data_IF_612725434626
#
_entry.id   IF_612725434626
#
_cell.length_a   1.000
_cell.length_b   1.000
_cell.length_c   1.000
_cell.angle_alpha   90.00
_cell.angle_beta   90.00
_cell.angle_gamma   90.00
#
_symmetry.space_group_name_H-M   'P 1'
#
loop_
_entity.id
_entity.type
_entity.pdbx_description
1 polymer ?
#
# COMPACT_ATOMS: atom_id res chain seq x y z
N UNK A 1 22.40 22.56 -31.19
CA UNK A 1 21.89 22.48 -29.82
C UNK A 1 22.67 21.06 -29.58
N UNK A 2 23.11 21.16 -28.67
CA UNK A 2 24.83 20.35 -28.50
C UNK A 2 23.57 19.56 -26.86
N UNK A 3 23.45 18.76 -26.34
CA UNK A 3 23.46 17.74 -25.12
C UNK A 3 24.75 17.31 -24.67
N UNK A 4 25.73 17.16 -23.89
CA UNK A 4 26.52 16.31 -23.54
C UNK A 4 26.05 15.82 -22.17
N UNK A 5 26.27 14.41 -22.14
CA UNK A 5 25.49 13.82 -21.28
C UNK A 5 27.39 13.28 -20.87
N UNK A 6 27.69 13.03 -19.40
CA UNK A 6 28.64 12.71 -18.91
C UNK A 6 28.34 11.50 -18.09
N UNK A 7 28.82 10.41 -17.83
CA UNK A 7 28.89 9.08 -17.29
C UNK A 7 30.46 9.11 -16.66
N UNK A 8 30.42 9.06 -15.46
CA UNK A 8 31.89 8.93 -14.67
C UNK A 8 32.04 7.08 -14.72
N UNK A 9 33.52 6.93 -15.28
CA UNK A 9 33.84 5.58 -15.41
C UNK A 9 33.14 5.05 -13.88
N UNK A 10 33.81 5.75 -12.84
CA UNK A 10 33.50 4.74 -11.15
C UNK A 10 32.17 4.70 -11.41
N UNK A 11 31.06 5.54 -12.05
CA UNK A 11 29.66 4.98 -11.66
C UNK A 11 29.28 4.20 -12.25
N UNK A 12 29.42 3.71 -13.31
CA UNK A 12 29.54 2.31 -14.63
C UNK A 12 30.05 0.75 -14.09
N UNK A 13 31.21 1.13 -13.27
CA UNK A 13 31.92 0.11 -12.57
C UNK A 13 30.72 -0.56 -11.21
N UNK A 14 30.26 1.20 -10.65
CA UNK A 14 29.28 0.75 -9.36
C UNK A 14 28.30 0.37 -9.82
N UNK A 15 27.62 0.50 -10.90
CA UNK A 15 26.38 -0.21 -11.39
C UNK A 15 26.16 -1.74 -11.91
N UNK A 16 27.45 -1.78 -12.35
CA UNK A 16 27.67 -3.31 -12.47
C UNK A 16 28.23 -4.30 -11.60
N UNK A 17 28.92 -3.40 -10.29
CA UNK A 17 28.73 -4.66 -8.77
C UNK A 17 27.40 -4.89 -8.74
N UNK A 18 26.57 -3.80 -8.41
CA UNK A 18 25.19 -3.48 -7.74
C UNK A 18 24.58 -4.83 -8.84
N UNK A 19 24.59 -4.79 -10.24
CA UNK A 19 23.82 -5.86 -10.85
C UNK A 19 24.29 -7.00 -10.83
N UNK A 20 25.79 -7.60 -10.71
CA UNK A 20 26.37 -8.59 -10.50
C UNK A 20 25.64 -9.06 -8.91
N UNK A 21 25.62 -8.25 -7.56
CA UNK A 21 25.09 -8.62 -6.68
C UNK A 21 23.53 -8.82 -6.64
N UNK A 22 23.07 -8.12 -7.67
CA UNK A 22 21.78 -8.45 -7.58
C UNK A 22 21.30 -9.94 -7.97
N UNK A 23 22.21 -10.27 -9.22
CA UNK A 23 22.00 -11.44 -10.09
C UNK A 23 22.41 -12.57 -9.41
N UNK A 24 23.60 -12.44 -8.30
CA UNK A 24 23.76 -13.67 -7.43
C UNK A 24 22.82 -14.06 -6.67
N UNK A 25 22.07 -12.82 -5.94
CA UNK A 25 21.17 -13.10 -5.07
C UNK A 25 20.20 -13.64 -5.26
N UNK A 26 19.35 -13.25 -6.39
CA UNK A 26 18.55 -13.75 -7.18
C UNK A 26 18.11 -15.24 -7.69
N UNK A 27 17.37 -16.14 -6.64
CA UNK A 27 17.47 -17.57 -6.67
C UNK A 27 16.74 -17.80 -8.15
N UNK A 28 17.19 -18.65 -8.94
CA UNK A 28 16.68 -19.25 -10.00
C UNK A 28 15.07 -20.00 -10.01
N UNK A 29 15.30 -20.80 -8.07
CA UNK A 29 14.08 -21.26 -8.45
C UNK A 29 13.88 -20.76 -6.96
N UNK A 30 13.19 -19.65 -6.59
CA UNK A 30 12.91 -19.39 -5.59
C UNK A 30 12.19 -20.30 -4.69
N UNK A 31 12.39 -20.21 -2.98
CA UNK A 31 11.60 -21.03 -2.17
C UNK A 31 10.42 -19.79 -1.78
N UNK A 32 9.45 -19.87 -2.45
CA UNK A 32 8.04 -19.21 -2.21
C UNK A 32 7.08 -19.89 -0.76
N UNK A 33 6.41 -18.92 -0.14
CA UNK A 33 5.14 -18.99 0.69
C UNK A 33 4.37 -19.79 -0.41
N UNK A 34 3.07 -20.35 0.18
CA UNK A 34 1.81 -20.88 -0.71
C UNK A 34 1.36 -20.21 -0.83
N UNK A 35 0.75 -19.02 0.27
CA UNK A 35 0.24 -17.72 -0.57
C UNK A 35 0.70 -16.82 -1.67
N UNK A 36 1.95 -17.08 -2.60
CA UNK A 36 2.31 -16.42 -3.85
C UNK A 36 2.14 -17.04 -4.89
N UNK A 37 1.67 -16.59 -5.86
CA UNK A 37 1.13 -17.53 -7.47
C UNK A 37 2.16 -17.03 -8.14
N UNK A 38 3.01 -17.58 -8.83
CA UNK A 38 3.84 -17.36 -9.74
C UNK A 38 3.33 -17.35 -11.40
N UNK A 39 3.31 -16.51 -12.24
CA UNK A 39 2.83 -16.46 -13.54
C UNK A 39 4.31 -15.73 -14.47
N UNK A 40 3.82 -16.50 -15.91
CA UNK A 40 5.15 -16.18 -17.05
C UNK A 40 4.16 -15.60 -18.13
N UNK A 41 4.73 -14.41 -18.45
CA UNK A 41 4.47 -13.70 -19.51
C UNK A 41 4.62 -14.23 -20.67
N UNK A 42 4.55 -14.01 -22.05
CA UNK A 42 4.85 -14.17 -23.29
C UNK A 42 6.03 -13.84 -23.51
N UNK A 43 6.33 -12.67 -23.09
CA UNK A 43 7.50 -11.91 -23.18
C UNK A 43 8.91 -12.56 -21.84
N UNK A 44 8.20 -13.52 -21.32
CA UNK A 44 9.24 -14.26 -20.51
C UNK A 44 9.48 -13.47 -19.21
N UNK A 45 8.87 -12.49 -19.10
CA UNK A 45 8.66 -12.04 -17.19
C UNK A 45 8.45 -12.85 -16.97
N UNK A 46 8.38 -12.73 -15.23
CA UNK A 46 8.04 -13.66 -14.37
C UNK A 46 6.81 -12.25 -13.23
N UNK A 47 6.01 -13.10 -12.81
CA UNK A 47 4.90 -11.96 -11.98
C UNK A 47 4.95 -12.98 -10.91
N UNK A 48 4.95 -12.00 -9.32
CA UNK A 48 4.93 -13.41 -8.56
C UNK A 48 3.94 -12.43 -7.70
N UNK A 49 2.24 -12.68 -7.66
CA UNK A 49 1.30 -12.54 -6.78
C UNK A 49 0.98 -12.96 -5.09
N UNK A 50 1.35 -12.10 -4.12
CA UNK A 50 1.74 -12.60 -3.24
C UNK A 50 0.35 -12.07 -2.22
N UNK A 51 -0.40 -13.47 -2.29
CA UNK A 51 -1.55 -13.20 -1.46
C UNK A 51 -1.44 -12.47 -0.04
N UNK A 52 -1.86 -11.11 0.48
CA UNK A 52 -1.86 -10.64 1.63
C UNK A 52 -3.17 -10.98 2.41
N UNK A 53 -3.40 -10.74 3.72
CA UNK A 53 -4.07 -10.31 4.49
C UNK A 53 -3.41 -9.02 5.64
N UNK A 54 -4.26 -7.84 5.28
CA UNK A 54 -3.87 -7.06 5.75
C UNK A 54 -3.72 -6.49 6.89
N UNK A 55 -4.00 -7.61 7.83
CA UNK A 55 -3.73 -7.18 9.46
C UNK A 55 -3.19 -8.96 9.65
N UNK A 56 -2.04 -9.29 9.21
CA UNK A 56 -1.61 -10.49 9.23
C UNK A 56 0.06 -10.62 9.65
N UNK A 57 0.63 -10.46 10.80
CA UNK A 57 1.99 -10.65 10.43
C UNK A 57 2.67 -11.57 9.90
N UNK A 58 1.85 -12.65 9.23
CA UNK A 58 2.58 -13.78 8.58
C UNK A 58 2.80 -13.21 6.67
N UNK A 59 1.47 -12.44 6.39
CA UNK A 59 1.75 -11.47 5.54
C UNK A 59 2.50 -10.44 5.19
N UNK A 60 3.07 -10.23 6.24
CA UNK A 60 4.64 -8.90 6.12
C UNK A 60 5.86 -10.22 6.24
N UNK A 61 5.83 -11.63 6.64
CA UNK A 61 6.84 -12.14 6.28
C UNK A 61 6.97 -12.85 5.11
N UNK A 62 5.23 -13.22 4.49
CA UNK A 62 5.63 -13.90 2.97
C UNK A 62 6.25 -12.94 2.10
N UNK A 63 5.69 -11.53 2.29
CA UNK A 63 6.54 -9.97 1.67
C UNK A 63 7.64 -9.93 1.78
N UNK A 64 8.41 -10.09 2.49
CA UNK A 64 9.95 -9.75 3.14
C UNK A 64 10.65 -10.94 1.96
N UNK A 65 10.25 -12.30 2.45
CA UNK A 65 11.06 -13.90 2.05
C UNK A 65 10.62 -13.45 0.22
N UNK A 66 9.34 -13.16 -0.20
CA UNK A 66 9.36 -13.40 -1.35
C UNK A 66 10.48 -12.24 -2.20
N UNK A 67 9.86 -10.97 -1.61
CA UNK A 67 11.00 -9.91 -2.32
C UNK A 67 12.51 -10.23 -2.36
N UNK A 68 13.31 -10.60 -0.62
CA UNK A 68 14.64 -11.26 -0.85
C UNK A 68 14.63 -12.74 -1.63
N UNK A 69 14.12 -13.23 -1.74
CA UNK A 69 14.16 -14.65 -2.67
C UNK A 69 13.62 -14.50 -4.43
N UNK A 70 12.63 -13.41 -4.86
CA UNK A 70 13.32 -13.32 -6.20
C UNK A 70 13.84 -11.72 -6.73
N UNK A 71 14.73 -10.97 -5.70
CA UNK A 71 14.83 -10.15 -5.84
C UNK A 71 14.37 -9.03 -7.47
N UNK A 72 13.12 -8.90 -7.02
CA UNK A 72 12.58 -8.41 -8.14
C UNK A 72 13.10 -7.12 -9.18
N UNK A 73 12.57 -6.27 -9.76
CA UNK A 73 12.95 -5.24 -11.02
C UNK A 73 11.67 -4.43 -10.39
N UNK A 74 10.66 -5.23 -9.95
CA UNK A 74 9.26 -4.03 -9.97
C UNK A 74 8.80 -4.47 -8.57
N UNK A 75 8.21 -3.40 -7.75
CA UNK A 75 7.37 -4.48 -6.56
C UNK A 75 6.07 -3.02 -6.92
N UNK A 76 4.92 -3.66 -7.45
CA UNK A 76 3.74 -2.75 -7.01
C UNK A 76 2.90 -2.81 -5.72
N UNK A 77 2.61 -2.17 -5.25
CA UNK A 77 1.86 -2.28 -4.07
C UNK A 77 0.05 -1.75 -4.24
N UNK A 78 -0.89 -2.65 -4.12
CA UNK A 78 -2.43 -1.70 -4.33
C UNK A 78 -2.34 -0.67 -2.96
N UNK A 79 -1.88 0.44 -3.15
CA UNK A 79 -2.41 1.43 -2.46
C UNK A 79 -2.22 2.95 -3.48
N UNK A 80 -3.10 3.74 -3.27
CA UNK A 80 -3.33 4.83 -4.16
C UNK A 80 -2.46 6.04 -3.61
N UNK A 81 -1.99 7.45 -4.03
CA UNK A 81 -1.11 8.27 -3.95
C UNK A 81 -1.55 8.85 -2.54
N UNK A 82 -2.62 9.21 -2.48
CA UNK A 82 -3.12 9.70 -1.16
C UNK A 82 -2.76 9.19 0.06
N UNK A 83 -2.63 8.01 0.18
CA UNK A 83 -2.09 7.21 1.18
C UNK A 83 -0.92 7.16 1.24
N UNK A 84 0.23 7.39 0.92
CA UNK A 84 1.21 6.79 0.28
C UNK A 84 2.21 7.34 1.89
N UNK A 85 1.90 8.77 2.90
CA UNK A 85 2.03 8.71 4.19
C UNK A 85 2.34 7.57 4.99
N UNK A 86 1.16 6.88 4.54
CA UNK A 86 1.09 5.59 5.89
C UNK A 86 2.31 4.68 5.38
N UNK A 87 3.16 4.30 4.44
CA UNK A 87 4.21 3.84 3.87
C UNK A 87 5.26 4.44 5.12
N UNK A 88 5.38 5.41 5.47
CA UNK A 88 6.75 5.92 5.67
C UNK A 88 6.01 5.97 7.49
N UNK A 89 4.90 6.26 7.83
CA UNK A 89 4.83 6.25 9.29
C UNK A 89 5.16 5.07 10.31
N UNK A 90 5.23 5.30 11.11
CA UNK A 90 5.84 4.24 12.15
C UNK A 90 4.12 3.53 12.57
N UNK A 91 4.60 2.29 12.82
CA UNK A 91 3.05 1.48 13.39
C UNK A 91 2.35 2.14 14.71
N UNK A 92 3.20 3.00 15.43
CA UNK A 92 2.69 3.05 16.71
C UNK A 92 2.25 4.59 16.44
N UNK A 93 2.94 5.20 15.23
CA UNK A 93 2.27 6.93 15.05
C UNK A 93 1.02 6.38 14.16
N UNK A 94 0.18 5.50 13.55
CA UNK A 94 -0.59 4.73 12.79
C UNK A 94 -1.77 4.59 13.82
N UNK A 95 -1.64 3.26 14.74
CA UNK A 95 -2.40 3.43 15.65
C UNK A 95 -2.78 4.67 16.57
N UNK A 96 -1.63 5.13 16.87
CA UNK A 96 -2.27 6.55 17.28
C UNK A 96 -3.13 7.84 16.46
N UNK A 97 -3.25 8.09 15.77
CA UNK A 97 -3.89 8.39 14.56
C UNK A 97 -5.34 7.99 14.06
N UNK A 98 -5.23 6.84 13.98
CA UNK A 98 -6.00 5.99 13.80
C UNK A 98 -7.07 5.89 15.07
N UNK A 99 -6.38 6.00 16.48
CA UNK A 99 -7.43 6.40 17.30
C UNK A 99 -7.71 7.76 17.92
N UNK A 100 -6.60 8.51 17.98
CA UNK A 100 -7.13 10.30 17.43
C UNK A 100 -8.06 10.37 16.18
N UNK A 101 -8.83 10.39 15.88
CA UNK A 101 -9.90 10.91 14.74
C UNK A 101 -10.25 12.37 15.02
N UNK A 102 -8.49 12.93 14.40
CA UNK A 102 -8.17 14.53 14.61
C UNK A 102 -9.46 15.49 13.48
N UNK A 103 -10.91 16.00 14.31
CA UNK A 103 -11.45 16.73 13.98
C UNK A 103 -10.67 17.82 12.98
N UNK A 104 -9.66 18.42 13.07
CA UNK A 104 -8.75 19.31 11.74
C UNK A 104 -8.70 18.30 10.66
N UNK A 105 -8.41 17.61 11.03
CA UNK A 105 -8.32 16.49 9.72
C UNK A 105 -9.15 16.51 8.67
N UNK A 106 -10.34 16.27 9.68
CA UNK A 106 -11.84 16.28 8.83
C UNK A 106 -12.13 17.67 8.12
N UNK A 107 -11.69 18.99 8.75
CA UNK A 107 -11.96 20.25 8.53
C UNK A 107 -10.80 20.37 6.96
N UNK A 108 -9.96 20.08 6.90
CA UNK A 108 -9.29 20.21 5.90
C UNK A 108 -9.28 19.31 4.71
N UNK A 109 -9.78 18.09 4.93
CA UNK A 109 -10.62 17.06 3.81
C UNK A 109 -11.68 17.52 3.69
N UNK A 110 -12.63 18.46 4.43
CA UNK A 110 -14.19 19.08 3.79
C UNK A 110 -13.50 20.27 3.08
N UNK A 111 -12.55 20.62 3.69
CA UNK A 111 -12.13 22.01 2.96
C UNK A 111 -11.70 21.96 1.25
N UNK A 112 -10.78 21.09 1.69
CA UNK A 112 -9.87 20.78 -0.22
C UNK A 112 -10.71 19.95 -1.11
N UNK A 113 -11.76 19.07 -0.24
CA UNK A 113 -12.19 17.95 -1.55
C UNK A 113 -14.08 17.73 -1.10
N UNK A 114 -14.73 18.55 -0.17
CA UNK A 114 -16.14 18.97 -0.16
C UNK A 114 -16.57 17.89 0.91
N UNK A 115 -17.42 18.32 1.55
CA UNK A 115 -18.44 18.29 2.34
C UNK A 115 -18.39 16.28 2.31
N UNK A 116 -19.05 15.93 1.32
CA UNK A 116 -19.57 14.17 1.19
C UNK A 116 -17.65 13.21 1.39
N UNK A 117 -16.99 14.24 0.70
CA UNK A 117 -15.26 13.26 1.13
C UNK A 117 -14.92 13.62 2.18
N UNK A 118 -15.18 14.57 2.72
CA UNK A 118 -14.66 14.56 4.27
C UNK A 118 -15.45 13.79 5.32
N UNK A 119 -16.79 13.39 5.05
CA UNK A 119 -17.56 12.53 5.58
C UNK A 119 -17.17 11.16 5.31
N UNK A 120 -16.59 10.74 4.41
CA UNK A 120 -16.70 9.82 3.89
C UNK A 120 -15.25 9.33 4.42
N UNK A 121 -14.09 10.08 4.42
CA UNK A 121 -13.16 9.89 4.90
C UNK A 121 -12.88 9.79 6.27
N UNK A 122 -13.90 10.46 6.70
CA UNK A 122 -14.34 10.09 8.53
C UNK A 122 -14.75 8.47 8.78
N UNK A 123 -15.93 8.20 7.70
CA UNK A 123 -16.44 7.29 7.96
C UNK A 123 -15.15 5.93 7.99
N UNK A 124 -14.55 6.21 6.72
CA UNK A 124 -13.35 5.13 6.49
C UNK A 124 -12.52 4.77 7.72
N UNK A 125 -11.95 6.44 8.23
CA UNK A 125 -11.29 6.37 9.43
C UNK A 125 -11.93 5.42 10.69
N UNK A 126 -12.99 5.79 10.87
CA UNK A 126 -13.80 5.29 12.22
C UNK A 126 -13.69 3.56 11.66
N UNK A 127 -13.70 3.32 10.68
CA UNK A 127 -14.15 1.55 10.68
C UNK A 127 -12.71 1.15 10.59
N UNK A 128 -11.72 1.99 10.17
CA UNK A 128 -10.47 1.27 10.55
C UNK A 128 -9.58 1.36 11.75
N UNK A 129 -10.25 2.57 12.44
CA UNK A 129 -10.01 2.64 13.73
C UNK A 129 -10.48 1.52 14.57
N UNK A 130 -11.88 1.26 14.70
CA UNK A 130 -13.01 -0.11 15.07
C UNK A 130 -11.41 -1.59 14.62
N UNK A 131 -11.57 -1.87 13.70
CA UNK A 131 -11.21 -2.94 13.34
C UNK A 131 -9.84 -3.43 13.97
N UNK A 132 -8.52 -2.19 13.67
CA UNK A 132 -7.52 -1.63 14.77
C UNK A 132 -7.39 -2.36 15.76
N UNK A 133 -8.47 -1.53 16.98
CA UNK A 133 -8.90 -1.96 17.76
C UNK A 133 -8.90 -3.77 18.36
N UNK A 134 -9.90 -4.05 17.41
CA UNK A 134 -10.44 -5.75 17.58
C UNK A 134 -8.92 -6.36 17.61
N UNK A 135 -8.48 -6.23 16.27
CA UNK A 135 -6.91 -6.96 16.06
C UNK A 135 -5.69 -6.87 16.34
N UNK A 136 -5.61 -5.28 17.36
CA UNK A 136 -4.13 -5.31 18.01
C UNK A 136 -3.30 -4.48 17.21
N UNK A 137 -3.89 -4.26 15.85
CA UNK A 137 -2.53 -4.22 14.60
C UNK A 137 -3.00 -3.26 13.40
N UNK A 138 -1.62 -2.13 13.31
CA UNK A 138 -2.41 -1.56 11.77
C UNK A 138 -2.44 -1.95 10.93
N UNK A 139 -3.33 -1.55 10.02
CA UNK A 139 -3.50 -1.98 8.89
C UNK A 139 -2.10 -1.65 8.10
N UNK A 140 -1.75 -2.25 6.52
CA UNK A 140 -0.50 -1.43 5.72
C UNK A 140 0.52 -2.11 6.41
N UNK A 141 0.85 -3.10 7.61
CA UNK A 141 2.63 -3.55 7.38
C UNK A 141 2.92 -4.05 6.49
N UNK A 142 2.39 -4.87 5.85
CA UNK A 142 3.00 -5.71 4.35
C UNK A 142 3.05 -4.99 3.33
N UNK A 143 2.64 -3.48 3.19
CA UNK A 143 2.81 -2.55 2.10
C UNK A 143 4.26 -1.87 2.59
N UNK A 144 4.16 -1.63 4.36
CA UNK A 144 5.26 -0.83 4.66
C UNK A 144 6.81 -1.76 4.24
N UNK A 145 6.49 -3.32 4.95
CA UNK A 145 7.48 -3.76 4.91
C UNK A 145 8.22 -4.32 2.76
N UNK A 146 7.18 -4.37 2.38
CA UNK A 146 7.31 -4.44 0.66
C UNK A 146 8.17 -2.98 0.21
N UNK A 147 7.66 -1.76 0.90
CA UNK A 147 8.56 -0.96 0.39
C UNK A 147 9.99 -0.56 1.44
N UNK A 148 10.41 -1.06 2.15
CA UNK A 148 11.63 -1.29 2.69
C UNK A 148 12.23 -1.95 2.18
N UNK A 149 11.79 -3.06 1.99
CA UNK A 149 12.69 -4.60 1.21
C UNK A 149 12.81 -4.01 -0.11
N UNK A 150 12.02 -3.18 -0.67
CA UNK A 150 12.34 -2.72 -2.21
C UNK A 150 13.69 -1.79 -2.36
N UNK A 151 13.25 -1.18 -1.52
CA UNK A 151 14.23 -0.24 -1.20
C UNK A 151 15.95 -0.78 -0.85
N UNK A 152 15.73 -1.81 -0.59
CA UNK A 152 17.08 -2.59 -0.42
C UNK A 152 17.69 -3.40 -1.21
N UNK A 153 16.78 -3.76 -2.13
CA UNK A 153 17.23 -4.46 -4.01
C UNK A 153 17.65 -3.25 -5.09
N UNK A 154 19.00 -3.25 -5.56
CA UNK A 154 19.44 -2.46 -6.79
C UNK A 154 18.62 -2.79 -7.94
N UNK A 155 18.22 -1.34 -7.96
CA UNK A 155 17.16 -1.21 -9.39
C UNK A 155 16.02 -1.83 -9.27
N UNK A 156 15.55 -1.71 -8.16
CA UNK A 156 14.23 -1.91 -8.00
C UNK A 156 13.54 -0.78 -8.01
N UNK A 157 12.46 -0.95 -8.78
CA UNK A 157 10.97 -0.14 -8.68
C UNK A 157 10.08 0.21 -7.76
N UNK A 158 9.82 1.27 -7.23
CA UNK A 158 8.36 0.70 -6.67
C UNK A 158 7.01 1.58 -7.08
N UNK A 159 6.06 0.93 -7.30
CA UNK A 159 5.20 1.69 -8.05
C UNK A 159 3.78 1.34 -6.82
N UNK A 160 2.56 2.47 -7.11
CA UNK A 160 1.55 2.25 -6.71
C UNK A 160 0.04 2.30 -7.43
N UNK A 161 -0.28 0.53 -7.34
CA UNK A 161 -0.96 0.22 -8.60
C UNK A 161 -2.31 0.75 -8.13
N UNK A 162 -2.70 1.35 -7.15
CA UNK A 162 -4.25 1.62 -6.88
C UNK A 162 -4.83 3.25 -7.42
N UNK A 163 -6.02 2.89 -7.91
CA UNK A 163 -6.69 4.72 -7.88
C UNK A 163 -7.06 5.35 -6.84
N UNK A 164 -7.15 6.30 -7.20
CA UNK A 164 -7.68 7.47 -5.62
C UNK A 164 -8.64 6.80 -4.93
N UNK A 165 -8.79 6.70 -4.31
CA UNK A 165 -9.71 6.80 -2.83
C UNK A 165 -11.35 7.18 -3.33
N UNK A 166 -11.05 8.31 -3.29
CA UNK A 166 -12.16 9.50 -3.61
C UNK A 166 -12.78 8.98 -5.05
N UNK A 167 -12.28 7.89 -6.02
CA UNK A 167 -13.07 7.73 -7.26
C UNK A 167 -13.66 6.34 -7.22
N UNK A 168 -12.98 5.10 -6.03
CA UNK A 168 -12.98 4.12 -5.65
C UNK A 168 -14.60 4.22 -4.73
N UNK A 169 -15.05 5.21 -4.22
CA UNK A 169 -16.12 5.64 -3.10
C UNK A 169 -16.97 6.26 -4.09
N UNK A 170 -16.70 6.97 -5.19
CA UNK A 170 -18.12 7.52 -5.78
C UNK A 170 -18.41 6.69 -6.48
N UNK A 171 -17.42 5.59 -7.15
CA UNK A 171 -18.31 4.13 -8.12
C UNK A 171 -18.96 3.13 -6.72
N UNK A 172 -18.48 2.61 -5.70
CA UNK A 172 -18.79 2.49 -4.79
C UNK A 172 -20.60 2.75 -4.05
N UNK A 173 -20.85 4.08 -3.76
CA UNK A 173 -22.23 4.66 -3.52
C UNK A 173 -23.00 4.54 -4.90
N UNK A 174 -22.21 4.87 -6.46
CA UNK A 174 -23.07 4.96 -7.59
C UNK A 174 -23.76 3.38 -8.34
N UNK A 175 -23.13 2.20 -7.75
CA UNK A 175 -23.24 0.83 -7.85
C UNK A 175 -24.44 0.69 -6.94
N UNK A 176 -25.02 1.34 -5.65
CA UNK A 176 -25.91 1.04 -4.68
C UNK A 176 -27.42 1.64 -4.88
N UNK A 177 -28.21 0.95 -4.41
CA UNK A 177 -29.70 1.25 -5.31
C UNK A 177 -29.74 2.73 -4.23
N UNK A 178 -31.11 2.99 -4.02
CA UNK A 178 -31.57 4.19 -3.21
C UNK A 178 -32.05 3.86 -2.12
N UNK A 179 -32.65 2.60 -1.63
CA UNK A 179 -32.72 2.00 -0.37
C UNK A 179 -31.48 1.70 0.47
N UNK A 180 -30.57 0.83 0.08
CA UNK A 180 -28.90 0.85 0.35
C UNK A 180 -28.81 2.15 0.63
N UNK A 181 -28.52 3.06 -0.69
CA UNK A 181 -28.27 4.31 -0.36
C UNK A 181 -28.49 5.28 1.02
N UNK A 182 -30.17 4.70 0.76
CA UNK A 182 -30.82 5.25 2.06
C UNK A 182 -30.30 4.39 3.54
N UNK A 183 -29.69 3.24 3.83
CA UNK A 183 -29.30 2.18 4.71
C UNK A 183 -28.34 2.74 5.07
N UNK A 184 -27.04 2.75 3.98
CA UNK A 184 -26.05 3.26 4.46
C UNK A 184 -25.87 4.86 4.95
N UNK A 185 -26.61 5.76 4.76
CA UNK A 185 -26.66 6.94 5.22
C UNK A 185 -27.14 7.17 6.38
N UNK A 186 -28.24 6.24 7.11
CA UNK A 186 -28.99 5.83 8.24
C UNK A 186 -27.64 5.31 8.94
N UNK A 187 -27.13 4.35 8.27
CA UNK A 187 -25.93 3.19 9.12
C UNK A 187 -24.88 4.33 10.21
N UNK A 188 -24.63 5.32 8.92
CA UNK A 188 -23.46 6.30 9.24
C UNK A 188 -23.85 7.34 10.24
N UNK A 189 -25.19 7.67 10.48
CA UNK A 189 -25.46 8.60 11.31
C UNK A 189 -25.97 7.77 12.72
N UNK A 190 -26.04 6.62 12.68
CA UNK A 190 -26.33 5.89 14.05
C UNK A 190 -24.88 5.41 14.38
N UNK A 191 -23.85 4.67 13.43
CA UNK A 191 -22.38 4.57 13.69
C UNK A 191 -21.77 5.85 14.36
N UNK A 192 -22.43 7.27 14.71
CA UNK A 192 -21.90 8.68 15.34
C UNK A 192 -22.17 8.64 16.72
N UNK A 193 -22.82 7.38 17.21
CA UNK A 193 -22.64 7.57 18.57
C UNK A 193 -21.37 6.67 19.12
N UNK A 194 -20.45 7.22 20.22
CA UNK A 194 -19.53 7.13 20.53
C UNK A 194 -19.84 5.95 21.59
N UNK A 195 -19.29 4.82 20.94
CA UNK A 195 -19.39 3.53 22.28
C UNK A 195 -18.84 3.74 23.30
N UNK A 196 -19.71 3.69 24.42
CA UNK A 196 -19.29 4.03 25.54
C UNK A 196 -18.67 2.74 26.24
#
# INVERSE_FOLDING_TARGET
MNVTVFIHKADADALKILLEMKMKKRQKKPSLPSTVTEFATEEGSKVYVVGTAHFSDSSKKDVVKTIQEVQPDVVVVELCQYRVSMLKMDERTLLKEAKEINLEKLQQAIKQNGLMSGLMQMLLLKVSAHITEQLGMAPGGEFREAFKEASKVPFCKFHLGDRPIPVTFKRAIAALSIWQKIKLAWGLCFLSDPIR
#
